data_IF_486075264683
#
_entry.id   IF_486075264683
#
_cell.length_a   1.000
_cell.length_b   1.000
_cell.length_c   1.000
_cell.angle_alpha   90.00
_cell.angle_beta   90.00
_cell.angle_gamma   90.00
#
_symmetry.space_group_name_H-M   'P 1'
#
loop_
_entity.id
_entity.type
_entity.pdbx_description
1 polymer ?
#
# COMPACT_ATOMS: atom_id res chain seq x y z
N UNK A 1 -2.23 -9.49 -2.67
CA UNK A 1 -3.27 -10.10 -3.11
C UNK A 1 -3.30 -11.85 -3.37
N UNK A 2 -4.29 -11.98 -2.40
CA UNK A 2 -4.44 -13.98 -1.77
C UNK A 2 -4.64 -14.51 -2.83
N UNK A 3 -5.02 -13.85 -4.24
CA UNK A 3 -5.44 -15.09 -5.52
C UNK A 3 -7.19 -15.71 -5.12
N UNK A 4 -7.50 -14.76 -3.87
CA UNK A 4 -9.32 -15.05 -3.49
C UNK A 4 -9.92 -14.83 -4.80
N UNK A 5 -9.87 -13.54 -5.24
CA UNK A 5 -10.68 -12.66 -6.29
C UNK A 5 -10.70 -13.57 -7.65
N UNK A 6 -8.90 -13.83 -8.10
CA UNK A 6 -8.74 -14.35 -9.13
C UNK A 6 -8.63 -15.57 -9.43
N UNK A 7 -9.08 -16.81 -8.50
CA UNK A 7 -8.79 -17.93 -8.53
C UNK A 7 -7.81 -18.46 -8.86
N UNK A 8 -6.62 -17.62 -8.93
CA UNK A 8 -5.15 -18.09 -8.76
C UNK A 8 -4.60 -17.75 -7.53
N UNK A 9 -4.13 -19.56 -6.59
CA UNK A 9 -3.39 -19.27 -5.57
C UNK A 9 -2.02 -19.23 -5.75
N UNK A 10 -1.80 -18.38 -5.94
CA UNK A 10 0.16 -18.47 -5.47
C UNK A 10 0.70 -18.55 -4.45
N UNK A 11 1.79 -19.40 -4.49
CA UNK A 11 2.72 -19.49 -3.05
C UNK A 11 2.75 -18.51 -2.22
N UNK A 12 3.21 -18.25 -1.33
CA UNK A 12 3.96 -17.15 -0.32
C UNK A 12 5.42 -16.89 -0.84
N UNK A 13 5.95 -17.87 -0.96
CA UNK A 13 7.49 -17.80 -1.22
C UNK A 13 7.45 -16.88 -2.84
N UNK A 14 6.74 -17.69 -3.68
CA UNK A 14 6.67 -16.74 -4.91
C UNK A 14 6.65 -15.42 -5.04
N UNK A 15 5.75 -14.98 -4.03
CA UNK A 15 5.23 -13.25 -3.72
C UNK A 15 6.49 -12.96 -3.24
N UNK A 16 7.14 -13.39 -2.31
CA UNK A 16 8.24 -13.14 -1.66
C UNK A 16 9.87 -13.25 -2.60
N UNK A 17 9.58 -13.56 -3.48
CA UNK A 17 10.77 -13.30 -5.31
C UNK A 17 10.37 -12.38 -5.72
N UNK A 18 8.69 -12.12 -5.99
CA UNK A 18 8.81 -11.14 -7.03
C UNK A 18 8.85 -9.79 -6.50
N UNK A 19 8.70 -10.02 -5.05
CA UNK A 19 8.34 -8.49 -4.71
C UNK A 19 9.83 -8.17 -4.58
N UNK A 20 10.55 -8.70 -4.30
CA UNK A 20 12.08 -8.76 -4.12
C UNK A 20 12.94 -8.22 -5.32
N UNK A 21 12.20 -9.03 -6.71
CA UNK A 21 12.40 -8.60 -8.02
C UNK A 21 11.98 -6.85 -8.20
N UNK A 22 10.69 -7.07 -8.13
CA UNK A 22 10.55 -5.48 -8.11
C UNK A 22 11.26 -4.19 -7.45
N UNK A 23 11.72 -4.56 -6.16
CA UNK A 23 12.43 -3.66 -5.25
C UNK A 23 13.60 -3.39 -5.73
N UNK A 24 14.50 -4.45 -6.68
CA UNK A 24 15.46 -4.46 -7.18
C UNK A 24 15.63 -3.62 -8.30
N UNK A 25 14.56 -3.83 -8.76
CA UNK A 25 14.21 -3.19 -10.36
C UNK A 25 13.72 -1.92 -9.85
N UNK A 26 12.98 -1.28 -9.05
CA UNK A 26 12.58 0.11 -8.46
C UNK A 26 14.16 0.69 -8.28
N UNK A 27 14.93 0.02 -7.40
CA UNK A 27 16.15 0.51 -6.53
C UNK A 27 17.05 1.16 -8.42
N UNK A 28 16.98 0.13 -9.27
CA UNK A 28 18.18 -0.15 -10.92
C UNK A 28 17.72 1.41 -11.54
N UNK A 29 16.14 1.30 -11.62
CA UNK A 29 15.32 2.34 -12.47
C UNK A 29 15.71 3.71 -11.77
N UNK A 30 15.23 3.81 -10.96
CA UNK A 30 15.27 4.97 -10.19
C UNK A 30 16.55 5.31 -9.53
N UNK A 31 17.38 4.56 -9.20
CA UNK A 31 19.12 5.01 -8.66
C UNK A 31 18.66 5.49 -7.27
N UNK A 32 17.37 4.77 -6.66
CA UNK A 32 17.01 5.26 -5.71
C UNK A 32 17.38 3.86 -4.36
N UNK A 33 18.13 4.15 -3.28
CA UNK A 33 18.61 3.14 -2.59
C UNK A 33 17.34 3.18 -1.82
N UNK A 34 16.90 1.66 -1.45
CA UNK A 34 15.81 1.49 -0.36
C UNK A 34 16.71 1.70 0.71
N UNK A 35 16.74 1.97 2.16
CA UNK A 35 17.34 2.42 3.56
C UNK A 35 16.08 1.87 4.55
N UNK A 36 14.98 1.60 4.00
CA UNK A 36 13.93 1.85 4.92
C UNK A 36 13.45 -0.03 4.59
N UNK A 37 13.03 -0.58 6.00
CA UNK A 37 12.12 -1.88 5.93
C UNK A 37 11.07 -1.73 4.73
N UNK A 38 10.51 -3.05 4.43
CA UNK A 38 9.29 -3.20 3.46
C UNK A 38 8.06 -3.39 4.60
N UNK A 39 7.09 -2.45 4.96
CA UNK A 39 6.14 -2.32 5.49
C UNK A 39 5.20 -3.04 4.68
N UNK A 40 4.68 -4.29 6.03
CA UNK A 40 4.37 -5.06 5.44
C UNK A 40 2.55 -5.09 6.41
N UNK A 41 1.24 -4.99 6.05
CA UNK A 41 -0.09 -5.08 6.46
C UNK A 41 0.23 -6.16 8.16
N UNK A 42 0.03 -5.56 9.38
CA UNK A 42 -0.05 -6.36 10.44
C UNK A 42 -0.38 -8.06 10.38
N UNK A 43 -1.80 -7.71 9.79
CA UNK A 43 -2.44 -9.41 9.56
C UNK A 43 -1.22 -10.24 8.65
N UNK A 44 -0.20 -9.63 7.76
CA UNK A 44 0.01 -10.75 7.04
C UNK A 44 1.57 -11.46 7.00
N UNK A 45 1.43 -11.70 8.42
CA UNK A 45 2.52 -11.78 8.88
C UNK A 45 3.59 -12.99 8.27
N UNK A 46 2.86 -14.15 7.54
CA UNK A 46 3.32 -15.17 6.96
C UNK A 46 4.07 -14.38 5.62
N UNK A 47 3.64 -13.30 5.36
CA UNK A 47 4.79 -12.74 4.04
C UNK A 47 6.02 -11.91 4.41
N UNK A 48 5.54 -11.55 5.91
CA UNK A 48 6.87 -11.08 6.48
C UNK A 48 8.57 -11.87 6.66
N UNK A 49 7.68 -13.19 7.04
CA UNK A 49 8.63 -14.56 7.03
C UNK A 49 8.92 -15.03 5.40
N UNK A 50 8.45 -14.88 5.11
CA UNK A 50 8.36 -15.23 3.39
C UNK A 50 9.44 -14.20 2.66
N UNK A 51 9.38 -12.94 2.77
CA UNK A 51 10.35 -12.00 2.31
C UNK A 51 11.81 -11.97 3.49
N UNK A 52 11.55 -11.90 4.43
CA UNK A 52 12.82 -12.18 5.61
C UNK A 52 13.82 -12.80 5.06
N UNK A 53 12.92 -14.86 4.63
CA UNK A 53 13.79 -15.34 4.02
C UNK A 53 14.56 -15.14 2.59
N UNK A 54 14.17 -14.22 2.15
CA UNK A 54 14.88 -13.78 0.59
C UNK A 54 15.63 -12.89 1.01
N UNK A 55 15.99 -12.30 2.27
CA UNK A 55 16.32 -10.98 2.59
C UNK A 55 16.25 -9.59 2.02
N UNK A 56 15.10 -9.60 2.43
CA UNK A 56 13.75 -8.47 2.43
C UNK A 56 13.76 -7.76 3.79
N UNK A 57 14.32 -6.75 4.63
CA UNK A 57 13.81 -6.09 6.14
C UNK A 57 12.36 -5.88 5.79
N UNK A 58 11.68 -6.49 6.94
CA UNK A 58 10.30 -6.10 6.62
C UNK A 58 9.78 -5.23 8.03
N UNK A 59 9.08 -4.83 8.47
CA UNK A 59 8.06 -3.99 9.60
C UNK A 59 6.82 -4.23 9.43
N UNK A 60 6.34 -4.00 10.48
CA UNK A 60 4.62 -4.25 10.09
C UNK A 60 4.14 -2.27 9.62
N UNK A 61 3.50 -2.44 8.89
CA UNK A 61 2.89 -1.11 8.47
C UNK A 61 1.84 -0.34 9.52
N UNK A 62 2.20 0.94 9.29
CA UNK A 62 0.96 1.66 10.24
C UNK A 62 0.02 1.83 9.64
N UNK A 63 -1.24 0.89 9.65
CA UNK A 63 -2.55 0.97 9.57
C UNK A 63 -3.48 1.55 9.66
N UNK A 64 -3.32 2.83 10.84
CA UNK A 64 -4.32 3.83 11.09
C UNK A 64 -4.84 3.21 12.29
N UNK A 65 -4.73 1.55 12.38
CA UNK A 65 -5.79 1.25 13.69
C UNK A 65 -5.82 1.88 15.06
N UNK A 66 -4.98 2.69 15.57
CA UNK A 66 -4.99 3.61 17.18
C UNK A 66 -4.82 5.29 16.29
N UNK A 67 -5.39 5.69 15.13
CA UNK A 67 -5.06 6.84 14.51
C UNK A 67 -6.39 7.85 15.32
N UNK A 68 -6.32 8.96 15.67
CA UNK A 68 -7.55 9.99 16.01
C UNK A 68 -7.33 11.00 16.07
N UNK A 69 -8.40 11.91 14.84
CA UNK A 69 -7.82 13.17 14.46
C UNK A 69 -9.19 14.11 14.36
N UNK A 70 -9.54 14.58 15.37
CA UNK A 70 -10.87 15.50 15.52
C UNK A 70 -11.65 14.58 15.41
N UNK A 71 -12.83 14.16 14.92
CA UNK A 71 -13.77 13.46 14.47
C UNK A 71 -13.63 12.20 14.07
N UNK A 72 -12.58 12.21 13.20
CA UNK A 72 -11.97 10.88 12.40
C UNK A 72 -11.16 10.29 13.16
N UNK A 73 -11.24 8.76 13.46
CA UNK A 73 -10.57 7.25 13.82
C UNK A 73 -10.23 6.45 12.81
N UNK A 74 -9.15 5.52 13.43
CA UNK A 74 -8.87 4.17 12.44
C UNK A 74 -8.67 5.17 11.03
N UNK A 75 -8.71 3.90 10.00
CA UNK A 75 -8.68 4.19 8.58
C UNK A 75 -9.54 5.45 8.02
N UNK A 76 -10.28 6.24 8.69
CA UNK A 76 -10.98 7.35 8.37
C UNK A 76 -9.85 8.60 7.92
N UNK A 77 -9.16 8.61 9.39
CA UNK A 77 -7.99 9.28 8.95
C UNK A 77 -6.81 9.36 7.93
N UNK A 78 -6.52 7.82 7.90
CA UNK A 78 -5.77 7.64 6.82
C UNK A 78 -6.41 8.16 5.40
N UNK A 79 -7.46 7.80 5.40
CA UNK A 79 -8.31 8.58 3.67
C UNK A 79 -7.91 9.92 3.72
N UNK A 80 -9.11 10.36 4.84
CA UNK A 80 -8.95 12.17 4.91
C UNK A 80 -7.14 12.58 4.17
N UNK A 81 -6.01 12.28 4.60
CA UNK A 81 -4.90 12.26 4.60
C UNK A 81 -4.12 11.99 3.16
N UNK A 82 -4.77 10.66 2.77
CA UNK A 82 -4.61 9.95 1.11
C UNK A 82 -5.34 11.34 -0.12
N UNK A 83 -6.71 11.61 0.55
CA UNK A 83 -7.83 12.48 -0.08
C UNK A 83 -6.48 14.22 -0.19
N UNK A 84 -6.75 14.32 0.94
CA UNK A 84 -5.51 15.91 0.80
C UNK A 84 -4.24 15.62 0.02
N UNK A 85 -3.32 14.90 0.28
CA UNK A 85 -1.97 14.67 -0.63
C UNK A 85 -2.60 14.28 -2.93
N UNK A 86 -3.50 13.96 -2.33
CA UNK A 86 -4.33 13.69 -3.94
C UNK A 86 -5.11 15.38 -4.49
N UNK A 87 -5.58 15.94 -3.52
CA UNK A 87 -6.01 17.47 -3.99
C UNK A 87 -4.94 17.95 -4.08
N UNK A 88 -3.87 18.14 -3.43
CA UNK A 88 -2.73 19.37 -3.29
C UNK A 88 -1.38 18.30 -4.52
N UNK A 89 -1.85 17.48 -5.05
CA UNK A 89 -0.94 16.79 -6.12
C UNK A 89 0.26 16.48 -5.49
N UNK A 90 0.49 15.91 -4.51
CA UNK A 90 1.90 15.58 -3.72
C UNK A 90 1.59 13.97 -3.79
N UNK A 91 0.65 13.18 -4.25
CA UNK A 91 0.29 11.81 -4.42
C UNK A 91 0.48 11.32 -5.91
N UNK A 92 1.33 10.92 -6.57
CA UNK A 92 2.16 11.35 -7.74
C UNK A 92 1.54 9.07 -8.20
N UNK A 93 1.21 9.27 -9.41
CA UNK A 93 1.75 7.68 -10.25
C UNK A 93 2.70 7.99 -10.76
N UNK A 94 3.78 6.99 -10.81
CA UNK A 94 5.13 7.21 -11.77
C UNK A 94 4.68 6.04 -13.35
N UNK A 95 4.35 6.99 -14.20
CA UNK A 95 4.44 5.90 -15.44
C UNK A 95 6.02 5.66 -15.77
N UNK A 96 6.00 4.43 -16.72
CA UNK A 96 7.25 3.51 -17.14
C UNK A 96 7.11 3.98 -18.97
N UNK A 97 8.45 3.49 -19.13
CA UNK A 97 8.63 3.83 -20.64
C UNK A 97 8.33 2.46 -20.87
N UNK A 98 8.42 1.53 -20.46
CA UNK A 98 8.41 -0.14 -20.62
C UNK A 98 7.59 -0.92 -20.82
N UNK A 99 6.73 -0.46 -19.87
CA UNK A 99 5.10 -1.27 -19.49
C UNK A 99 5.48 -2.66 -18.23
N UNK A 100 6.82 -2.33 -17.81
CA UNK A 100 6.89 -3.72 -17.17
C UNK A 100 6.22 -3.59 -15.60
N UNK A 101 5.82 -2.62 -15.02
CA UNK A 101 5.22 -2.22 -14.04
C UNK A 101 4.29 -1.43 -14.48
N UNK A 102 2.82 -1.83 -13.69
CA UNK A 102 1.76 -0.52 -14.17
C UNK A 102 1.13 0.06 -13.19
N UNK A 103 0.35 0.59 -12.56
CA UNK A 103 -1.01 1.48 -12.05
C UNK A 103 -1.93 1.42 -12.09
N UNK A 104 -2.31 -0.33 -13.15
CA UNK A 104 -3.77 -0.89 -13.37
C UNK A 104 -4.29 -0.79 -12.05
N UNK A 105 -4.11 -1.85 -11.20
CA UNK A 105 -4.66 -1.79 -10.34
C UNK A 105 -5.00 -0.51 -9.02
N UNK A 106 -4.18 0.08 -9.45
CA UNK A 106 -4.65 1.33 -8.78
C UNK A 106 -5.67 2.34 -8.91
N UNK A 107 -5.23 2.08 -10.39
CA UNK A 107 -6.60 2.85 -11.12
C UNK A 107 -7.57 2.33 -11.38
N UNK A 108 -7.93 1.34 -11.45
CA UNK A 108 -9.02 0.34 -10.99
C UNK A 108 -9.93 0.62 -9.35
N UNK A 109 -9.50 0.24 -8.80
CA UNK A 109 -9.64 0.56 -7.18
C UNK A 109 -10.20 1.87 -7.03
N UNK A 110 -9.42 2.84 -7.25
CA UNK A 110 -9.73 4.49 -7.21
C UNK A 110 -10.52 4.76 -7.57
N UNK A 111 -10.98 4.04 -8.78
CA UNK A 111 -12.34 4.45 -9.67
C UNK A 111 -13.93 3.59 -8.65
N UNK A 112 -13.22 2.36 -8.01
CA UNK A 112 -14.45 1.64 -7.50
C UNK A 112 -14.44 1.81 -6.00
N UNK A 113 -13.71 2.54 -5.30
CA UNK A 113 -13.67 2.43 -4.11
C UNK A 113 -14.83 3.73 -3.49
N UNK A 114 -15.94 2.79 -2.80
CA UNK A 114 -16.82 3.50 -2.70
C UNK A 114 -17.20 3.22 -0.57
N UNK A 115 -18.05 4.03 -0.35
CA UNK A 115 -19.38 4.38 1.05
C UNK A 115 -20.22 3.58 1.07
N UNK A 116 -20.47 2.50 1.68
CA UNK A 116 -21.62 1.94 2.08
C UNK A 116 -22.62 2.90 2.44
N UNK A 117 -24.09 2.99 1.60
CA UNK A 117 -25.16 4.31 1.58
C UNK A 117 -25.48 3.48 3.46
N UNK A 118 -25.62 3.00 4.06
CA UNK A 118 -26.56 3.03 5.00
C UNK A 118 -25.58 3.23 6.42
N UNK A 119 -24.07 2.59 6.52
CA UNK A 119 -23.00 2.76 7.37
C UNK A 119 -22.28 4.23 7.00
N UNK A 120 -21.99 4.75 6.05
CA UNK A 120 -21.06 5.73 5.52
C UNK A 120 -19.51 5.34 5.48
N UNK A 121 -19.74 3.73 5.85
CA UNK A 121 -18.10 3.14 5.91
C UNK A 121 -17.41 2.91 4.90
N UNK A 122 -16.36 2.77 4.93
CA UNK A 122 -15.51 2.77 3.19
C UNK A 122 -16.27 0.95 2.79
N UNK A 123 -16.36 0.74 1.58
CA UNK A 123 -16.70 -0.81 1.63
C UNK A 123 -15.15 -1.77 1.17
N UNK A 124 -15.33 -2.82 2.18
CA UNK A 124 -14.36 -3.70 1.97
C UNK A 124 -14.11 -4.58 0.68
N UNK A 125 -14.47 -4.00 -0.14
CA UNK A 125 -14.03 -4.92 -1.51
C UNK A 125 -12.92 -3.79 -2.28
N UNK A 126 -12.50 -4.21 -3.47
CA UNK A 126 -11.37 -3.35 -4.14
C UNK A 126 -11.02 -2.56 -3.74
N UNK A 127 -10.21 -3.20 -2.82
CA UNK A 127 -9.22 -2.00 -1.59
C UNK A 127 -8.00 -2.49 -1.32
N UNK A 128 -7.24 -3.68 -2.26
CA UNK A 128 -5.86 -3.79 -2.35
C UNK A 128 -5.31 -2.65 -1.90
N UNK A 129 -5.09 -2.44 -3.28
CA UNK A 129 -3.99 -1.17 -3.86
C UNK A 129 -4.37 0.24 -2.71
N UNK A 130 -5.50 0.34 -2.57
CA UNK A 130 -5.85 1.48 -1.82
C UNK A 130 -5.46 1.62 -0.13
N UNK A 131 -5.82 0.39 0.20
CA UNK A 131 -5.22 0.11 2.19
C UNK A 131 -3.23 -0.05 1.79
N UNK A 132 -3.26 -0.56 1.01
CA UNK A 132 -1.08 -0.25 0.63
C UNK A 132 -1.27 0.97 0.22
N UNK A 133 -2.16 2.08 -0.66
CA UNK A 133 -1.48 3.46 -0.61
C UNK A 133 -1.82 4.49 0.83
N UNK A 134 -3.16 3.74 1.24
CA UNK A 134 -3.06 4.07 2.35
C UNK A 134 -1.50 3.71 3.77
N UNK A 135 -1.50 2.98 3.52
CA UNK A 135 -0.19 2.47 4.80
C UNK A 135 1.35 3.81 4.54
N UNK A 136 1.37 3.92 2.84
CA UNK A 136 2.43 4.54 2.66
C UNK A 136 2.46 5.85 2.81
N UNK A 137 1.16 6.19 2.40
CA UNK A 137 0.40 7.98 2.61
C UNK A 137 0.94 8.23 4.13
N UNK A 138 0.24 7.41 5.24
CA UNK A 138 0.13 7.39 6.79
C UNK A 138 1.96 7.55 7.10
N UNK A 139 2.44 6.75 6.66
CA UNK A 139 3.79 6.40 7.11
C UNK A 139 4.83 8.39 6.54
N UNK A 140 4.29 9.00 5.21
CA UNK A 140 4.48 9.89 4.95
C UNK A 140 3.96 11.11 5.50
N UNK A 141 3.06 11.13 6.22
CA UNK A 141 2.48 11.91 6.47
C UNK A 141 3.69 12.07 8.48
N UNK A 142 3.57 10.82 8.87
CA UNK A 142 4.20 11.00 10.08
C UNK A 142 5.72 11.29 10.03
N UNK A 143 6.23 11.14 9.23
CA UNK A 143 7.99 11.19 9.09
C UNK A 143 8.37 12.80 8.15
N UNK A 144 6.91 13.61 7.90
CA UNK A 144 6.96 14.43 6.50
C UNK A 144 6.40 15.76 6.55
N UNK A 145 5.39 15.61 6.98
CA UNK A 145 4.13 16.45 7.48
C UNK A 145 3.67 16.80 8.56
N UNK A 146 3.55 15.93 9.84
CA UNK A 146 3.34 15.77 10.72
C UNK A 146 4.76 17.48 12.55
N UNK A 147 5.27 17.89 11.49
CA UNK A 147 6.61 18.95 11.72
C UNK A 147 5.93 19.81 12.29
#
# INVERSE_FOLDING_TARGET
HSGRDTGEVKAGSTYAVEIKQFIQWCMKEYEVPVNEPVFIDPACRWLREELEKVGVDTAGADNNAHDVTGKAQGIEVGIERMQSLLSERRYLLVEQLNDQYDNYGWLQEIGMYVRDENSGKPVDKNNHAMDTSRYATNYFYRNYEDI
#
